data_IF_320054736193
#
_entry.id   IF_320054736193
#
_cell.length_a   1.000
_cell.length_b   1.000
_cell.length_c   1.000
_cell.angle_alpha   90.00
_cell.angle_beta   90.00
_cell.angle_gamma   90.00
#
_symmetry.space_group_name_H-M   'P 1'
#
loop_
_entity.id
_entity.type
_entity.pdbx_description
1 polymer ?
#
# COMPACT_ATOMS: atom_id res chain seq x y z
N UNK A 1 32.36 19.57 -51.64
CA UNK A 1 31.41 18.46 -50.94
C UNK A 1 30.87 18.33 -49.74
N UNK A 2 29.96 17.90 -49.64
CA UNK A 2 29.41 18.30 -48.55
C UNK A 2 29.12 16.83 -47.43
N UNK A 3 29.21 17.27 -46.37
CA UNK A 3 29.25 16.12 -45.45
C UNK A 3 29.00 16.37 -43.81
N UNK A 4 27.38 17.00 -43.82
CA UNK A 4 26.60 17.00 -42.57
C UNK A 4 27.26 16.67 -41.33
N UNK A 5 26.61 18.00 -40.83
CA UNK A 5 27.13 18.33 -39.42
C UNK A 5 25.54 18.82 -38.68
N UNK A 6 25.05 17.52 -38.63
CA UNK A 6 23.53 17.43 -38.08
C UNK A 6 23.95 16.23 -37.06
N UNK A 7 23.78 15.87 -35.50
CA UNK A 7 23.02 16.46 -34.86
C UNK A 7 23.33 17.03 -33.39
N UNK A 8 23.59 18.05 -33.11
CA UNK A 8 24.07 18.69 -31.97
C UNK A 8 22.89 19.07 -30.82
N UNK A 9 22.02 18.22 -30.97
CA UNK A 9 20.44 17.83 -30.34
C UNK A 9 20.00 16.95 -29.43
N UNK A 10 21.34 16.21 -28.64
CA UNK A 10 21.05 15.06 -27.69
C UNK A 10 21.17 15.77 -26.00
N UNK A 11 21.50 16.49 -25.85
CA UNK A 11 22.00 16.82 -24.50
C UNK A 11 20.63 17.90 -23.92
N UNK A 12 19.62 18.03 -24.29
CA UNK A 12 18.67 19.28 -23.79
C UNK A 12 17.16 18.58 -23.25
N UNK A 13 17.42 17.48 -22.97
CA UNK A 13 15.84 17.10 -22.67
C UNK A 13 16.28 15.98 -21.99
N UNK A 14 17.04 15.45 -21.03
CA UNK A 14 17.54 14.61 -19.76
C UNK A 14 17.06 15.73 -18.40
N UNK A 15 16.71 16.95 -18.71
CA UNK A 15 16.81 17.91 -17.36
C UNK A 15 15.26 18.58 -17.32
N UNK A 16 14.12 17.71 -16.81
CA UNK A 16 12.91 18.35 -16.76
C UNK A 16 11.72 16.35 -16.43
N UNK A 17 12.62 15.82 -15.90
CA UNK A 17 11.88 14.25 -15.39
C UNK A 17 11.91 14.83 -13.94
N UNK A 18 10.52 15.24 -13.79
CA UNK A 18 10.10 15.47 -11.86
C UNK A 18 10.33 15.93 -11.37
N UNK A 19 9.73 17.04 -11.31
CA UNK A 19 9.89 18.20 -9.72
C UNK A 19 9.99 17.07 -8.91
N UNK A 20 10.71 17.55 -7.45
CA UNK A 20 10.50 17.20 -6.05
C UNK A 20 8.86 17.36 -5.89
N UNK A 21 8.42 16.46 -5.24
CA UNK A 21 6.97 16.80 -4.65
C UNK A 21 7.70 17.70 -3.64
N UNK A 22 7.64 18.99 -4.20
CA UNK A 22 7.46 20.24 -2.59
C UNK A 22 5.97 20.31 -2.61
N UNK A 23 5.97 19.26 -1.15
CA UNK A 23 4.98 19.41 -0.34
C UNK A 23 4.76 21.43 0.13
N UNK A 24 3.54 22.24 -0.91
CA UNK A 24 4.00 23.32 -0.31
C UNK A 24 2.79 23.83 -0.16
N UNK A 25 2.40 24.33 0.90
CA UNK A 25 1.24 25.50 1.13
C UNK A 25 1.60 26.06 2.54
N UNK A 26 3.00 26.39 2.30
CA UNK A 26 3.12 27.60 2.95
C UNK A 26 2.20 29.31 3.03
N UNK A 27 1.13 29.07 3.32
CA UNK A 27 -0.05 30.15 2.91
C UNK A 27 0.47 31.06 3.84
N UNK A 28 1.35 32.12 3.80
CA UNK A 28 1.24 33.81 4.26
C UNK A 28 -0.17 33.60 4.90
N UNK A 29 0.17 34.01 6.03
CA UNK A 29 -1.01 34.04 6.65
C UNK A 29 -1.54 34.94 7.36
N UNK A 30 -2.88 35.63 6.81
CA UNK A 30 -3.06 37.07 7.12
C UNK A 30 -3.90 37.49 8.22
N UNK A 31 -4.46 36.77 9.05
CA UNK A 31 -5.53 36.69 9.99
C UNK A 31 -4.99 36.24 11.34
N UNK A 32 -5.48 36.64 12.62
CA UNK A 32 -5.41 36.41 13.86
C UNK A 32 -6.31 34.43 14.41
N UNK A 33 -6.68 34.03 13.16
CA UNK A 33 -7.13 32.44 14.02
C UNK A 33 -6.48 31.66 12.71
N UNK A 34 -5.24 32.00 11.87
CA UNK A 34 -4.63 31.00 10.99
C UNK A 34 -3.62 30.04 11.44
N UNK A 35 -3.57 29.00 11.76
CA UNK A 35 -2.82 28.02 12.19
C UNK A 35 -1.79 27.43 11.04
N UNK A 36 -0.40 27.36 11.68
CA UNK A 36 0.51 27.34 9.90
C UNK A 36 1.03 25.48 11.01
N UNK A 37 0.85 24.64 10.08
CA UNK A 37 1.50 23.37 10.91
C UNK A 37 2.02 22.20 10.05
N UNK A 38 3.37 21.70 10.32
CA UNK A 38 4.39 21.05 9.71
C UNK A 38 3.37 19.42 9.46
N UNK A 39 3.07 19.16 7.96
CA UNK A 39 2.94 18.11 7.85
C UNK A 39 3.43 17.27 7.53
N UNK A 40 5.38 17.84 7.36
CA UNK A 40 6.83 16.57 7.12
C UNK A 40 6.55 15.57 8.04
N UNK A 41 6.07 14.94 8.91
CA UNK A 41 6.15 13.86 9.72
C UNK A 41 4.32 12.96 9.71
N UNK A 42 3.62 13.57 9.00
CA UNK A 42 3.03 13.46 8.74
C UNK A 42 2.86 11.91 7.51
N UNK A 43 2.09 10.52 7.88
CA UNK A 43 2.65 9.08 6.76
C UNK A 43 1.91 9.80 5.36
N UNK A 44 2.31 9.37 4.36
CA UNK A 44 1.35 9.01 2.99
C UNK A 44 0.91 7.84 2.90
N UNK A 45 -0.45 8.80 2.90
CA UNK A 45 -1.23 7.00 2.23
C UNK A 45 -1.96 7.08 1.03
N UNK A 46 -2.03 5.77 0.64
CA UNK A 46 -2.10 5.45 -1.02
C UNK A 46 -3.10 4.83 -1.65
N UNK A 47 -4.32 4.59 -1.96
CA UNK A 47 -4.96 3.19 -2.50
C UNK A 47 -4.21 2.91 -3.37
N UNK A 48 -4.53 1.24 -3.61
CA UNK A 48 -3.53 0.66 -4.10
C UNK A 48 -4.97 -0.21 -4.85
N UNK A 49 -5.19 -0.02 -5.93
CA UNK A 49 -6.58 -0.71 -6.75
C UNK A 49 -6.70 -1.75 -7.28
N UNK A 50 -7.50 -2.69 -6.92
CA UNK A 50 -7.85 -4.17 -7.65
C UNK A 50 -6.04 -4.86 -7.81
N UNK A 51 -5.57 -4.96 -6.70
CA UNK A 51 -4.54 -5.89 -6.74
C UNK A 51 -4.47 -7.34 -7.07
N UNK A 52 -4.17 -7.93 -8.09
CA UNK A 52 -4.33 -9.32 -8.15
C UNK A 52 -3.62 -9.81 -6.91
N UNK A 53 -3.95 -11.38 -6.63
CA UNK A 53 -3.86 -12.06 -5.86
C UNK A 53 -1.97 -12.28 -5.55
N UNK A 54 -1.67 -12.47 -4.20
CA UNK A 54 -0.30 -12.10 -4.06
C UNK A 54 0.34 -13.54 -4.40
N UNK A 55 -0.04 -14.99 -4.08
CA UNK A 55 0.23 -15.93 -3.73
C UNK A 55 1.38 -15.56 -2.88
N UNK A 56 1.22 -15.24 -1.90
CA UNK A 56 2.20 -15.04 -0.87
C UNK A 56 1.61 -15.66 0.64
N UNK A 57 1.96 -16.93 0.96
CA UNK A 57 1.29 -17.45 2.01
C UNK A 57 1.67 -16.69 3.00
N UNK A 58 2.36 -16.05 3.68
CA UNK A 58 2.62 -14.88 4.69
C UNK A 58 1.19 -14.38 4.90
N UNK A 59 0.77 -13.82 4.30
CA UNK A 59 -1.12 -12.96 5.00
C UNK A 59 -1.30 -14.18 5.38
N UNK A 60 -1.34 -15.70 5.72
CA UNK A 60 -2.21 -16.34 6.50
C UNK A 60 -1.74 -16.57 8.10
N UNK A 61 -0.51 -15.45 8.26
CA UNK A 61 -0.25 -15.59 9.85
C UNK A 61 -0.36 -15.23 10.59
N UNK A 62 -1.74 -15.87 11.16
CA UNK A 62 -2.88 -15.62 11.66
C UNK A 62 -3.47 -14.17 12.47
N UNK A 63 -3.50 -13.68 13.37
CA UNK A 63 -4.04 -12.69 14.26
C UNK A 63 -2.86 -11.42 13.83
N UNK A 64 -1.61 -12.22 13.21
CA UNK A 64 -0.72 -10.92 13.20
C UNK A 64 -0.58 -9.80 12.33
N UNK A 65 -0.75 -8.59 12.69
CA UNK A 65 -0.94 -7.31 12.38
C UNK A 65 0.43 -6.77 11.67
N UNK A 66 1.36 -7.03 11.86
CA UNK A 66 2.57 -7.43 11.62
C UNK A 66 2.61 -7.26 9.65
N UNK A 67 1.92 -8.26 9.08
CA UNK A 67 2.50 -9.03 7.85
C UNK A 67 2.35 -7.69 6.88
N UNK A 68 1.82 -6.50 6.78
CA UNK A 68 1.69 -5.93 5.84
C UNK A 68 3.33 -4.80 5.84
N UNK A 69 3.42 -4.28 7.19
CA UNK A 69 5.07 -4.04 6.98
C UNK A 69 6.31 -4.92 6.76
N UNK A 70 5.65 -6.20 6.93
CA UNK A 70 7.32 -7.63 5.90
C UNK A 70 6.90 -7.72 4.56
N UNK A 71 5.69 -7.20 4.28
CA UNK A 71 5.12 -7.70 2.74
C UNK A 71 5.46 -6.43 2.15
N UNK A 72 5.00 -5.50 1.72
CA UNK A 72 4.43 -4.22 1.57
C UNK A 72 5.33 -2.70 1.86
N UNK A 73 6.42 -3.00 3.12
CA UNK A 73 7.72 -1.62 3.92
C UNK A 73 6.01 -1.11 4.26
N UNK A 74 4.86 -0.92 4.53
CA UNK A 74 4.11 0.00 4.96
C UNK A 74 2.69 -0.64 5.89
N UNK A 75 2.19 0.33 6.35
CA UNK A 75 0.82 -0.32 7.23
C UNK A 75 -0.67 0.12 6.41
N UNK A 76 -1.08 -0.78 6.47
CA UNK A 76 -2.60 -1.32 5.69
C UNK A 76 -3.47 -0.24 6.38
N UNK A 77 -4.08 0.83 5.82
CA UNK A 77 -5.33 1.65 7.12
C UNK A 77 -6.56 0.96 7.24
N UNK A 78 -6.66 0.67 5.49
CA UNK A 78 -8.48 -0.19 5.32
C UNK A 78 -8.05 -1.23 4.13
N UNK A 79 -8.74 -2.11 4.13
CA UNK A 79 -8.87 -2.88 3.35
C UNK A 79 -10.14 -3.92 2.66
N UNK A 80 -10.39 -3.93 0.87
CA UNK A 80 -11.61 -4.96 0.68
C UNK A 80 -10.85 -5.78 -0.18
N UNK A 81 -11.40 -6.89 -0.51
CA UNK A 81 -11.42 -8.11 -0.68
C UNK A 81 -12.74 -8.33 -1.95
N UNK A 82 -12.50 -8.96 -3.33
CA UNK A 82 -13.24 -9.18 -4.55
C UNK A 82 -13.23 -10.53 -4.21
N UNK A 83 -14.27 -11.25 -3.96
CA UNK A 83 -15.16 -12.53 -3.87
C UNK A 83 -14.51 -13.12 -5.63
N UNK A 84 -14.59 -14.19 -5.23
CA UNK A 84 -14.88 -15.21 -6.53
C UNK A 84 -15.93 -15.22 -7.21
N UNK A 85 -17.36 -14.88 -6.38
CA UNK A 85 -18.71 -14.33 -7.69
C UNK A 85 -18.26 -12.50 -8.13
N UNK A 86 -17.29 -11.98 -8.25
CA UNK A 86 -16.89 -11.07 -8.69
C UNK A 86 -17.20 -9.79 -7.72
N UNK A 87 -17.73 -9.98 -6.58
CA UNK A 87 -18.59 -9.15 -5.60
C UNK A 87 -17.58 -8.47 -4.70
N UNK A 88 -17.40 -6.85 -4.34
CA UNK A 88 -16.54 -6.78 -3.60
C UNK A 88 -17.41 -6.89 -2.23
N UNK A 89 -16.32 -7.06 -1.04
CA UNK A 89 -16.59 -6.71 0.20
C UNK A 89 -16.49 -5.71 0.61
N UNK A 90 -17.08 -5.16 2.22
CA UNK A 90 -16.83 -4.05 2.79
C UNK A 90 -15.87 -3.62 2.99
N UNK A 91 -15.24 -2.27 3.29
CA UNK A 91 -14.00 -1.82 4.36
C UNK A 91 -13.40 -2.64 5.39
N UNK A 92 -12.58 -3.72 5.46
CA UNK A 92 -11.99 -3.98 6.72
C UNK A 92 -10.55 -3.24 7.25
N UNK A 93 -11.25 -2.99 8.40
CA UNK A 93 -9.65 -2.32 8.75
C UNK A 93 -8.55 -3.62 10.30
N UNK A 94 -7.78 -3.35 9.84
CA UNK A 94 -7.08 -4.08 10.73
C UNK A 94 -7.21 -4.18 12.25
N UNK A 95 -6.99 -4.67 12.65
CA UNK A 95 -7.98 -5.43 14.17
C UNK A 95 -8.81 -4.61 15.03
N UNK A 96 -10.06 -4.15 13.72
CA UNK A 96 -11.19 -3.49 14.13
C UNK A 96 -12.26 -4.34 13.66
N UNK A 97 -12.67 -4.61 12.58
CA UNK A 97 -13.59 -5.49 12.09
C UNK A 97 -13.05 -6.51 10.97
N UNK A 98 -11.37 -7.29 11.12
CA UNK A 98 -11.18 -7.64 9.95
C UNK A 98 -10.76 -9.40 10.44
N UNK A 99 -11.33 -9.73 11.71
CA UNK A 99 -10.95 -11.42 11.72
C UNK A 99 -11.69 -11.97 11.26
N UNK A 100 -11.66 -13.24 10.14
CA UNK A 100 -12.24 -14.01 9.54
C UNK A 100 -12.96 -14.92 10.57
N UNK A 101 -13.98 -15.40 10.32
CA UNK A 101 -14.74 -16.58 10.55
C UNK A 101 -14.85 -17.62 10.37
N UNK A 102 -13.29 -18.07 9.47
CA UNK A 102 -12.25 -19.38 9.21
C UNK A 102 -11.43 -19.33 10.00
N UNK A 103 -10.74 -20.07 10.22
CA UNK A 103 -9.44 -20.67 10.54
C UNK A 103 -8.62 -21.17 9.66
N UNK A 104 -7.23 -21.14 10.01
CA UNK A 104 -6.55 -21.74 8.92
C UNK A 104 -6.42 -22.98 9.34
N UNK A 105 -7.21 -24.27 8.24
CA UNK A 105 -7.27 -25.48 8.70
C UNK A 105 -5.71 -26.37 8.91
N UNK A 106 -4.46 -26.06 8.15
CA UNK A 106 -3.72 -27.01 7.66
C UNK A 106 -2.57 -25.50 8.75
N UNK A 107 -1.14 -25.82 9.19
CA UNK A 107 -0.36 -25.13 8.86
C UNK A 107 0.90 -24.57 7.50
N UNK A 108 1.22 -23.83 7.49
CA UNK A 108 2.37 -23.65 6.47
C UNK A 108 3.18 -22.97 7.22
N UNK A 109 4.78 -23.84 6.42
CA UNK A 109 5.81 -23.06 6.66
C UNK A 109 6.78 -21.76 5.53
N UNK A 110 6.15 -20.54 5.76
CA UNK A 110 6.11 -19.13 5.38
C UNK A 110 7.52 -18.58 5.83
N UNK A 111 8.46 -17.83 5.93
CA UNK A 111 9.06 -16.87 6.38
C UNK A 111 8.45 -16.41 7.77
N UNK A 112 7.00 -16.28 8.04
CA UNK A 112 6.39 -16.42 9.32
C UNK A 112 5.51 -17.80 9.29
N UNK A 113 6.14 -18.66 9.76
CA UNK A 113 5.34 -20.07 10.01
C UNK A 113 3.68 -19.58 10.86
N UNK A 114 3.14 -20.64 10.86
CA UNK A 114 1.53 -20.39 11.37
C UNK A 114 1.48 -21.56 11.55
N UNK A 115 0.43 -22.22 12.85
CA UNK A 115 0.17 -23.60 13.38
C UNK A 115 -1.03 -24.09 12.45
N UNK A 116 -1.55 -24.87 12.28
CA UNK A 116 -3.14 -25.44 11.90
C UNK A 116 -4.20 -25.37 13.14
N UNK A 117 -4.87 -24.94 12.67
CA UNK A 117 -5.99 -24.44 13.35
C UNK A 117 -5.96 -23.22 14.30
N UNK A 118 -5.85 -22.36 13.74
CA UNK A 118 -5.43 -20.89 13.81
C UNK A 118 -6.32 -19.78 13.49
N UNK A 119 -6.78 -19.11 14.22
CA UNK A 119 -7.76 -18.15 13.60
C UNK A 119 -6.65 -17.04 13.15
N UNK A 120 -7.75 -16.09 11.76
CA UNK A 120 -6.97 -15.64 10.79
C UNK A 120 -7.44 -14.57 10.50
N UNK A 121 -7.01 -13.27 9.65
CA UNK A 121 -7.55 -12.20 9.78
C UNK A 121 -8.42 -12.14 8.27
N UNK A 122 -9.07 -11.34 7.70
CA UNK A 122 -9.78 -11.48 6.65
C UNK A 122 -8.53 -11.32 5.31
N UNK A 123 -7.52 -10.34 5.88
CA UNK A 123 -6.72 -10.30 4.65
C UNK A 123 -5.52 -11.56 4.25
N UNK A 124 -6.05 -12.86 4.70
CA UNK A 124 -5.34 -13.97 4.38
C UNK A 124 -5.98 -14.30 3.18
N UNK A 125 -7.43 -13.78 2.30
CA UNK A 125 -7.71 -14.14 1.36
C UNK A 125 -6.52 -13.14 -0.01
N UNK A 126 -5.42 -12.26 0.88
CA UNK A 126 -4.46 -11.49 -0.66
C UNK A 126 -4.05 -13.18 -1.35
N UNK A 127 -3.95 -13.79 -0.45
CA UNK A 127 -3.24 -14.81 -0.91
C UNK A 127 -3.81 -15.15 -2.49
N UNK A 128 -5.20 -15.37 -2.79
CA UNK A 128 -5.88 -15.95 -3.33
C UNK A 128 -7.00 -14.86 -4.50
N UNK A 129 -7.12 -13.93 -3.93
CA UNK A 129 -7.92 -13.27 -4.06
C UNK A 129 -7.74 -12.04 -4.48
N UNK A 130 -7.96 -11.00 -5.62
CA UNK A 130 -8.20 -9.49 -5.91
C UNK A 130 -8.56 -8.69 -4.40
N UNK A 131 -7.74 -7.91 -4.45
CA UNK A 131 -7.75 -7.00 -3.53
C UNK A 131 -7.63 -5.54 -3.57
N UNK A 132 -7.89 -4.56 -2.72
CA UNK A 132 -7.73 -3.39 -2.92
C UNK A 132 -7.36 -2.48 -1.35
N UNK A 133 -6.40 -1.95 -1.35
CA UNK A 133 -6.29 -1.22 -0.22
C UNK A 133 -5.58 -0.52 -0.13
N UNK A 134 -5.36 0.53 0.88
CA UNK A 134 -4.90 2.28 1.19
C UNK A 134 -3.62 1.88 2.37
N UNK A 135 -2.86 1.69 2.07
CA UNK A 135 -1.08 1.86 2.04
C UNK A 135 -0.93 3.00 2.68
N UNK A 136 -0.12 3.55 4.33
CA UNK A 136 0.41 4.47 4.62
C UNK A 136 1.74 3.90 4.78
N UNK A 137 2.99 4.62 4.12
CA UNK A 137 4.18 5.14 4.50
C UNK A 137 4.26 5.45 5.86
N UNK A 138 5.33 5.42 6.58
CA UNK A 138 5.94 6.38 7.90
C UNK A 138 6.83 7.07 6.61
N UNK A 139 7.63 8.57 6.82
CA UNK A 139 8.46 9.33 6.40
C UNK A 139 9.87 8.55 6.69
#
# INVERSE_FOLDING_TARGET
MENWTILNSLFICILLVMLKNTAAAAVACPTGDCVSYDISTQATCTEVSSKRRTLDCRWAAGLNTNVDQVILKGRIAAYKIQWFNGGWSGWYVPGINDIDGKYNPSGRTCSVPYNANTMRRMWSYFFDHTHTYIICMNP
#
